data_IF_520716831911
#
_entry.id   IF_520716831911
#
_cell.length_a   1.000
_cell.length_b   1.000
_cell.length_c   1.000
_cell.angle_alpha   90.00
_cell.angle_beta   90.00
_cell.angle_gamma   90.00
#
_symmetry.space_group_name_H-M   'P 1'
#
loop_
_entity.id
_entity.type
_entity.pdbx_description
1 polymer ?
#
# COMPACT_ATOMS: atom_id res chain seq x y z
N UNK A 1 -21.67 0.22 -19.79
CA UNK A 1 -20.63 0.54 -20.09
C UNK A 1 -19.55 -0.03 -19.16
N UNK A 2 -18.95 -1.33 -20.09
CA UNK A 2 -17.79 -1.96 -19.69
C UNK A 2 -16.80 -1.25 -18.98
N UNK A 3 -16.44 -1.65 -17.45
CA UNK A 3 -15.62 -1.06 -16.90
C UNK A 3 -14.44 -1.78 -17.19
N UNK A 4 -13.34 -0.82 -18.21
CA UNK A 4 -12.38 -1.23 -18.99
C UNK A 4 -11.36 -1.89 -17.65
N UNK A 5 -11.74 -2.37 -16.58
CA UNK A 5 -10.73 -2.93 -15.81
C UNK A 5 -9.36 -3.00 -16.55
N UNK A 6 -8.64 -2.26 -16.35
CA UNK A 6 -7.31 -2.01 -16.88
C UNK A 6 -6.40 -3.55 -16.96
N UNK A 7 -6.10 -4.28 -18.21
CA UNK A 7 -5.77 -5.51 -17.75
C UNK A 7 -4.54 -6.02 -16.91
N UNK A 8 -3.40 -5.19 -16.35
CA UNK A 8 -2.77 -4.84 -15.47
C UNK A 8 -3.58 -4.96 -13.96
N UNK A 9 -4.63 -4.26 -13.76
CA UNK A 9 -5.55 -4.28 -12.86
C UNK A 9 -6.09 -5.53 -12.62
N UNK A 10 -6.21 -6.08 -13.69
CA UNK A 10 -7.13 -7.51 -14.04
C UNK A 10 -6.23 -8.59 -13.61
N UNK A 11 -5.23 -8.55 -13.59
CA UNK A 11 -3.62 -9.29 -13.53
C UNK A 11 -3.54 -9.38 -12.14
N UNK A 12 -3.81 -8.88 -11.19
CA UNK A 12 -3.84 -8.71 -9.75
C UNK A 12 -4.40 -9.72 -8.75
N UNK A 13 -6.16 -9.80 -9.51
CA UNK A 13 -7.06 -10.11 -8.63
C UNK A 13 -6.82 -11.79 -8.38
N UNK A 14 -6.74 -12.51 -7.00
CA UNK A 14 -6.44 -13.49 -6.61
C UNK A 14 -4.53 -13.40 -6.02
N UNK A 15 -3.91 -12.43 -6.74
CA UNK A 15 -2.45 -12.71 -6.43
C UNK A 15 -2.12 -12.20 -4.66
N UNK A 16 -1.16 -12.56 -3.91
CA UNK A 16 -0.41 -12.21 -3.06
C UNK A 16 0.27 -11.13 -2.82
N UNK A 17 -0.04 -9.88 -2.31
CA UNK A 17 0.61 -8.69 -1.86
C UNK A 17 1.21 -8.41 -0.70
N UNK A 18 2.09 -7.80 -0.27
CA UNK A 18 2.89 -7.11 0.75
C UNK A 18 2.51 -5.66 0.63
N UNK A 19 1.50 -4.86 1.58
CA UNK A 19 1.79 -3.53 1.43
C UNK A 19 2.29 -3.10 2.70
N UNK A 20 3.44 -2.36 2.34
CA UNK A 20 3.88 -1.48 3.65
C UNK A 20 3.82 -0.13 3.36
N UNK A 21 2.99 0.26 4.66
CA UNK A 21 2.55 1.60 4.80
C UNK A 21 3.35 2.36 5.95
N UNK A 22 4.54 3.14 5.23
CA UNK A 22 5.18 4.32 6.09
C UNK A 22 4.44 5.38 6.55
N UNK A 23 4.29 5.51 7.88
CA UNK A 23 3.49 6.76 8.01
C UNK A 23 5.02 8.01 8.48
N UNK A 24 4.84 9.37 8.10
CA UNK A 24 5.76 9.93 8.17
C UNK A 24 4.86 11.59 8.95
N UNK A 25 5.50 12.05 9.55
CA UNK A 25 5.14 13.78 10.72
C UNK A 25 5.34 14.18 9.59
N UNK A 26 4.99 15.71 9.78
CA UNK A 26 5.19 16.91 9.01
C UNK A 26 6.59 17.47 9.13
N UNK A 27 7.44 16.95 9.73
CA UNK A 27 8.67 17.23 9.60
C UNK A 27 9.73 16.51 8.99
N UNK A 28 9.00 14.84 8.73
CA UNK A 28 9.60 14.10 7.56
C UNK A 28 10.16 12.80 8.48
N UNK A 29 10.17 13.11 9.64
CA UNK A 29 10.30 12.09 10.79
C UNK A 29 9.01 10.73 10.18
N UNK A 30 10.10 9.14 10.80
CA UNK A 30 9.25 8.12 10.58
C UNK A 30 8.14 8.20 11.70
N UNK A 31 7.30 8.31 12.35
CA UNK A 31 6.32 7.74 13.33
C UNK A 31 6.15 6.80 13.14
N UNK A 32 5.54 5.86 12.16
CA UNK A 32 5.40 4.32 12.02
C UNK A 32 5.28 3.53 10.97
N UNK A 33 6.20 1.93 11.14
CA UNK A 33 5.47 1.32 9.61
C UNK A 33 4.43 0.15 10.14
N UNK A 34 3.96 -0.04 9.15
CA UNK A 34 2.81 -1.13 9.37
C UNK A 34 2.77 -1.81 8.05
N UNK A 35 2.96 -3.00 8.34
CA UNK A 35 3.02 -3.80 7.02
C UNK A 35 1.92 -5.09 6.65
N UNK A 36 0.87 -4.97 5.89
CA UNK A 36 0.03 -5.61 6.13
C UNK A 36 0.21 -6.67 4.69
N UNK A 37 -0.15 -7.76 4.69
CA UNK A 37 0.04 -8.95 3.70
C UNK A 37 -1.76 -9.17 3.69
N UNK A 38 -1.63 -9.37 2.26
CA UNK A 38 -3.07 -10.06 1.77
C UNK A 38 -3.19 -10.41 0.43
N UNK A 39 -4.36 -11.16 -0.01
CA UNK A 39 -4.76 -11.57 -0.99
C UNK A 39 -5.68 -10.35 -1.76
N UNK A 40 -5.81 -9.93 -3.24
CA UNK A 40 -6.24 -9.04 -4.38
C UNK A 40 -7.53 -9.70 -4.14
N UNK A 41 -8.17 -9.47 -3.71
CA UNK A 41 -9.71 -9.87 -3.84
C UNK A 41 -10.79 -9.06 -5.03
N UNK A 42 -10.15 -7.69 -5.04
CA UNK A 42 -11.00 -6.89 -6.05
C UNK A 42 -10.01 -5.41 -6.40
N UNK A 43 -10.20 -4.98 -7.64
CA UNK A 43 -9.28 -3.89 -8.23
C UNK A 43 -10.41 -2.98 -8.90
N UNK A 44 -10.40 -1.68 -8.78
CA UNK A 44 -10.61 -0.97 -10.05
C UNK A 44 -10.72 0.45 -9.88
N UNK A 45 -10.19 1.15 -10.99
CA UNK A 45 -9.51 2.14 -11.20
C UNK A 45 -10.57 3.30 -10.37
N UNK A 46 -11.68 3.17 -10.27
CA UNK A 46 -12.42 4.33 -9.51
C UNK A 46 -12.40 3.88 -7.85
N UNK A 47 -12.16 2.75 -7.53
CA UNK A 47 -11.96 2.88 -6.36
C UNK A 47 -10.87 2.44 -5.56
N UNK A 48 -9.90 2.04 -6.61
CA UNK A 48 -8.71 1.34 -5.70
C UNK A 48 -8.34 -0.41 -5.76
N UNK A 49 -7.42 -0.82 -5.20
CA UNK A 49 -7.22 -1.92 -5.19
C UNK A 49 -7.53 -2.27 -3.89
N UNK A 50 -8.50 -3.35 -3.53
CA UNK A 50 -9.01 -4.24 -2.16
C UNK A 50 -8.35 -5.59 -1.97
N UNK A 51 -7.31 -5.36 -0.80
CA UNK A 51 -7.02 -6.85 -0.52
C UNK A 51 -7.58 -6.94 1.14
N UNK A 52 -7.45 -8.18 1.13
CA UNK A 52 -7.98 -9.19 1.98
C UNK A 52 -6.93 -9.83 2.83
N UNK A 53 -6.79 -9.64 4.01
CA UNK A 53 -5.57 -9.99 5.61
C UNK A 53 -6.35 -11.77 5.65
N UNK A 54 -5.71 -12.11 5.93
CA UNK A 54 -5.52 -13.65 6.42
C UNK A 54 -6.69 -13.90 7.90
N UNK A 55 -6.86 -12.37 8.47
CA UNK A 55 -7.91 -12.23 9.15
C UNK A 55 -9.27 -11.96 8.67
N UNK A 56 -9.58 -11.75 7.33
CA UNK A 56 -10.49 -11.77 6.28
C UNK A 56 -10.93 -10.07 6.63
N UNK A 57 -9.94 -8.70 6.97
CA UNK A 57 -9.90 -7.49 7.21
C UNK A 57 -9.80 -7.32 5.65
N UNK A 58 -10.86 -6.59 5.28
CA UNK A 58 -10.36 -6.13 4.29
C UNK A 58 -9.69 -4.17 4.04
N UNK A 59 -8.67 -4.26 3.29
CA UNK A 59 -8.33 -3.11 3.05
C UNK A 59 -8.15 -2.37 1.82
N UNK A 60 -8.17 -1.03 1.44
CA UNK A 60 -8.75 -0.53 -0.24
C UNK A 60 -7.09 0.28 0.07
N UNK A 61 -6.41 -0.02 -0.91
CA UNK A 61 -5.10 0.89 -1.35
C UNK A 61 -5.73 1.84 -2.53
N UNK A 62 -5.13 3.08 -3.07
CA UNK A 62 -5.08 3.64 -4.16
C UNK A 62 -4.86 2.54 -5.50
N UNK A 63 -5.72 2.77 -6.28
CA UNK A 63 -5.58 1.82 -7.56
C UNK A 63 -4.26 2.21 -8.15
N UNK A 64 -3.12 2.77 -7.85
CA UNK A 64 -2.16 3.03 -8.06
C UNK A 64 -0.99 1.85 -8.29
N UNK A 65 -0.76 1.49 -9.92
CA UNK A 65 0.37 0.63 -10.16
C UNK A 65 2.09 1.23 -9.64
N UNK A 66 2.26 2.52 -9.64
CA UNK A 66 3.65 3.15 -9.51
C UNK A 66 3.97 2.60 -8.37
N UNK A 67 3.46 1.86 -6.88
CA UNK A 67 4.51 1.19 -5.90
C UNK A 67 4.30 -0.11 -6.18
N UNK A 68 3.66 -0.67 -7.31
CA UNK A 68 3.51 -2.57 -7.18
C UNK A 68 4.99 -2.98 -7.71
N UNK A 69 5.89 -3.71 -7.06
CA UNK A 69 7.10 -4.23 -7.05
C UNK A 69 6.63 -5.94 -7.40
N UNK A 70 7.34 -6.51 -8.34
CA UNK A 70 7.45 -8.13 -8.28
C UNK A 70 8.15 -8.49 -7.02
N UNK A 71 7.19 -9.28 -6.13
CA UNK A 71 8.33 -9.68 -5.00
C UNK A 71 9.27 -10.48 -5.12
N UNK A 72 10.51 -10.74 -4.88
CA UNK A 72 11.56 -11.98 -4.82
C UNK A 72 10.92 -13.05 -3.88
N UNK A 73 10.74 -14.06 -4.39
CA UNK A 73 10.58 -15.05 -3.24
C UNK A 73 10.99 -15.37 -1.82
N UNK A 74 10.47 -15.30 -0.94
CA UNK A 74 11.22 -14.96 -0.10
C UNK A 74 9.81 -15.30 1.55
N UNK A 75 10.21 -15.27 2.57
CA UNK A 75 9.13 -14.72 3.54
C UNK A 75 9.16 -13.11 4.36
N UNK A 76 8.35 -12.49 4.02
CA UNK A 76 7.83 -11.25 4.36
C UNK A 76 6.99 -11.23 5.46
N UNK A 77 7.70 -10.29 6.26
CA UNK A 77 6.52 -9.45 7.47
C UNK A 77 4.94 -9.06 6.90
N UNK A 78 4.16 -9.58 7.16
CA UNK A 78 2.95 -9.67 6.94
C UNK A 78 1.58 -8.82 7.81
N UNK A 79 2.82 -8.03 8.78
CA UNK A 79 1.95 -7.95 10.12
C UNK A 79 1.70 -8.68 11.06
N UNK A 80 0.68 -7.98 12.25
CA UNK A 80 0.14 -9.13 13.47
C UNK A 80 1.09 -10.18 13.61
N UNK A 81 2.64 -10.23 13.16
CA UNK A 81 3.41 -11.57 13.75
C UNK A 81 3.39 -12.66 12.74
N UNK A 82 2.68 -12.21 11.76
CA UNK A 82 2.36 -13.46 10.49
C UNK A 82 3.77 -13.11 9.25
N UNK A 83 4.00 -14.16 8.68
CA UNK A 83 4.91 -14.46 7.69
C UNK A 83 4.34 -14.80 6.10
N UNK A 84 4.41 -13.96 5.41
CA UNK A 84 3.95 -14.13 4.19
C UNK A 84 5.16 -14.57 3.37
N UNK A 85 5.24 -16.23 3.30
CA UNK A 85 5.86 -16.50 2.15
C UNK A 85 5.34 -16.69 0.36
N UNK A 86 6.60 -16.36 0.07
CA UNK A 86 6.64 -16.08 -1.57
C UNK A 86 5.49 -14.99 -2.32
N UNK A 87 5.18 -13.95 -1.42
CA UNK A 87 4.04 -12.95 -2.21
C UNK A 87 4.66 -12.87 -3.75
N UNK A 88 3.46 -12.50 -4.57
CA UNK A 88 3.35 -12.47 -5.69
C UNK A 88 4.43 -10.83 -5.94
N UNK A 89 3.52 -9.82 -5.15
CA UNK A 89 3.83 -8.28 -5.25
C UNK A 89 4.25 -7.80 -3.62
N UNK A 90 5.15 -6.73 -3.65
CA UNK A 90 5.33 -5.94 -2.95
C UNK A 90 4.69 -4.17 -3.16
N UNK A 91 3.75 -3.80 -2.20
CA UNK A 91 3.19 -2.40 -2.68
C UNK A 91 3.77 -1.56 -1.99
N UNK A 92 4.65 -0.27 -1.07
CA UNK A 92 5.53 0.45 -0.18
C UNK A 92 4.51 2.38 -0.66
N UNK A 93 3.99 2.39 0.29
CA UNK A 93 3.11 3.84 0.11
C UNK A 93 3.64 4.53 1.55
N UNK A 94 4.25 5.67 1.72
CA UNK A 94 4.84 6.56 2.42
C UNK A 94 3.71 8.10 2.83
N UNK A 95 3.15 7.61 3.52
CA UNK A 95 1.74 8.28 4.30
C UNK A 95 1.91 9.90 5.25
N UNK A 96 2.75 10.65 4.19
CA UNK A 96 2.95 12.48 4.64
C UNK A 96 2.07 12.91 5.43
N UNK A 97 2.66 13.38 7.04
CA UNK A 97 1.18 14.17 6.97
C UNK A 97 1.86 15.51 6.70
N UNK A 98 0.68 16.21 6.35
CA UNK A 98 1.10 17.78 5.68
C UNK A 98 0.13 18.43 6.85
N UNK A 99 0.37 19.29 7.44
CA UNK A 99 0.02 20.49 8.38
C UNK A 99 0.43 21.82 7.23
N UNK A 100 -0.17 22.35 6.69
CA UNK A 100 -0.24 23.86 6.29
C UNK A 100 -0.30 24.80 7.37
N UNK A 101 0.95 25.49 7.53
CA UNK A 101 1.55 26.35 9.01
C UNK A 101 0.97 27.73 8.60
N UNK A 102 0.70 27.96 7.19
CA UNK A 102 0.51 29.46 6.94
C UNK A 102 -1.31 29.74 6.93
N UNK A 103 -1.93 29.05 7.52
CA UNK A 103 -3.04 29.56 7.35
C UNK A 103 -3.79 29.70 9.20
N UNK A 104 -4.93 30.80 8.93
CA UNK A 104 -5.07 30.69 10.36
C UNK A 104 -5.96 29.31 11.26
N UNK A 105 -6.22 29.23 12.18
CA UNK A 105 -6.55 27.74 13.14
C UNK A 105 -7.77 27.25 12.33
N UNK A 106 -8.28 26.44 11.76
CA UNK A 106 -9.26 26.04 11.33
C UNK A 106 -8.62 24.43 10.38
N UNK A 107 -8.86 23.35 10.78
CA UNK A 107 -8.66 22.35 10.25
C UNK A 107 -8.23 21.75 8.58
N UNK A 108 -7.57 21.31 8.31
CA UNK A 108 -6.81 20.49 7.74
C UNK A 108 -5.49 19.95 8.32
N UNK A 109 -5.67 18.81 8.58
CA UNK A 109 -4.62 18.30 9.13
C UNK A 109 -4.98 16.81 7.45
N UNK A 110 -3.80 16.55 6.61
CA UNK A 110 -4.64 15.80 5.53
C UNK A 110 -3.00 15.23 5.73
N UNK A 111 -3.47 13.51 4.79
CA UNK A 111 -2.46 12.87 5.04
C UNK A 111 -1.88 12.38 3.31
N UNK A 112 -1.11 12.81 2.89
CA UNK A 112 -0.56 12.92 1.59
C UNK A 112 -0.19 11.47 0.94
N UNK A 113 -0.65 10.59 0.51
CA UNK A 113 -0.18 9.34 0.05
C UNK A 113 0.47 8.95 -1.26
N UNK A 114 2.15 8.78 -1.04
CA UNK A 114 3.15 9.09 -1.70
C UNK A 114 3.45 7.43 -2.13
N UNK A 115 3.22 7.17 -3.49
CA UNK A 115 3.76 5.87 -3.81
C UNK A 115 5.20 6.01 -3.59
N UNK A 116 5.68 5.08 -3.25
CA UNK A 116 6.87 5.01 -3.32
C UNK A 116 7.25 4.19 -4.99
N UNK A 117 7.81 4.86 -5.53
CA UNK A 117 8.44 4.21 -7.17
C UNK A 117 10.06 3.68 -6.52
N UNK A 118 10.55 4.16 -5.63
CA UNK A 118 12.00 3.36 -5.29
C UNK A 118 11.42 1.95 -5.03
N UNK A 119 11.75 0.59 -5.39
CA UNK A 119 12.21 -0.47 -5.24
C UNK A 119 12.59 -0.54 -3.60
N UNK A 120 11.84 -1.57 -3.12
CA UNK A 120 12.50 -1.72 -1.09
C UNK A 120 13.64 -2.37 -1.70
N UNK A 121 14.98 -2.35 -1.12
CA UNK A 121 16.40 -2.70 -1.03
C UNK A 121 16.08 -3.87 0.09
N UNK A 122 15.53 -5.11 -0.35
CA UNK A 122 15.82 -6.65 0.42
C UNK A 122 16.97 -6.49 0.79
N UNK A 123 17.68 -6.20 2.32
CA UNK A 123 18.74 -6.38 2.35
C UNK A 123 19.25 -7.75 2.15
N UNK A 124 20.99 -7.54 1.38
CA UNK A 124 21.49 -8.96 1.01
C UNK A 124 22.00 -10.09 2.33
#
# INVERSE_FOLDING_TARGET
MADILDPQLAALVDKTAVVGLSYFEVDGQLLQQRLLGGTVVRVTAEQGITLRDADDEEFTIPSSLAPWFVAPKGDYPAGNNKTLSNPDYLVTWDIHRCQDTNKPEGEHQWWEWVANTTPPTVGN
#
